data_IF_027607512315
#
_entry.id   IF_027607512315
#
_cell.length_a   1.000
_cell.length_b   1.000
_cell.length_c   1.000
_cell.angle_alpha   90.00
_cell.angle_beta   90.00
_cell.angle_gamma   90.00
#
_symmetry.space_group_name_H-M   'P 1'
#
loop_
_entity.id
_entity.type
_entity.pdbx_description
1 polymer ?
#
# COMPACT_ATOMS: atom_id res chain seq x y z
N UNK A 1 43.68 -30.82 17.36
CA UNK A 1 42.72 -31.00 16.19
C UNK A 1 41.16 -30.05 16.52
N UNK A 2 40.70 -29.93 17.33
CA UNK A 2 39.65 -29.21 17.05
C UNK A 2 39.84 -27.70 17.50
N UNK A 3 40.95 -27.15 17.72
CA UNK A 3 40.83 -25.89 17.50
C UNK A 3 41.74 -25.23 16.20
N UNK A 4 42.20 -26.17 15.22
CA UNK A 4 42.35 -25.67 14.03
C UNK A 4 41.34 -26.07 13.06
N UNK A 5 40.31 -26.82 13.47
CA UNK A 5 38.74 -27.12 12.96
C UNK A 5 38.25 -25.65 12.65
N UNK A 6 38.09 -25.55 14.27
CA UNK A 6 37.18 -24.26 14.46
C UNK A 6 37.40 -22.78 14.00
N UNK A 7 38.94 -22.78 13.82
CA UNK A 7 39.93 -21.66 12.70
C UNK A 7 39.63 -21.78 11.64
N UNK A 8 39.37 -23.06 10.93
CA UNK A 8 39.35 -23.24 9.64
C UNK A 8 37.65 -22.91 9.19
N UNK A 9 36.72 -23.02 10.08
CA UNK A 9 35.50 -22.56 9.92
C UNK A 9 35.31 -21.11 9.82
N UNK A 10 35.68 -20.42 11.00
CA UNK A 10 35.85 -19.19 11.30
C UNK A 10 36.35 -17.93 9.92
N UNK A 11 37.37 -18.84 9.30
CA UNK A 11 37.85 -17.97 8.28
C UNK A 11 36.88 -18.50 7.24
N UNK A 12 37.03 -19.53 6.74
CA UNK A 12 35.56 -19.87 5.92
C UNK A 12 34.17 -19.19 6.06
N UNK A 13 33.58 -19.08 6.86
CA UNK A 13 32.91 -18.06 7.65
C UNK A 13 33.01 -16.59 7.34
N UNK A 14 34.47 -16.11 7.08
CA UNK A 14 34.94 -15.02 6.77
C UNK A 14 34.93 -14.82 5.46
N UNK A 15 35.30 -15.61 4.79
CA UNK A 15 35.46 -15.42 3.55
C UNK A 15 34.46 -15.66 2.50
N UNK A 16 32.65 -16.39 3.01
CA UNK A 16 32.03 -16.49 2.97
C UNK A 16 30.70 -14.91 2.80
N UNK A 17 30.93 -13.81 3.47
CA UNK A 17 30.38 -12.90 3.58
C UNK A 17 29.94 -12.40 2.20
N UNK A 18 29.13 -12.39 1.69
CA UNK A 18 28.52 -11.81 0.52
C UNK A 18 28.25 -10.47 0.56
N UNK A 19 28.68 -9.46 -0.58
CA UNK A 19 28.43 -8.02 0.03
C UNK A 19 26.74 -8.38 0.13
N UNK A 20 26.38 -7.30 1.19
CA UNK A 20 24.78 -7.22 1.69
C UNK A 20 24.64 -5.73 0.84
N UNK A 21 23.59 -5.84 -0.41
CA UNK A 21 22.89 -4.84 -0.77
C UNK A 21 21.89 -4.67 0.15
N UNK A 22 21.80 -3.24 -0.53
CA UNK A 22 20.37 -2.45 -0.14
C UNK A 22 18.86 -2.79 -1.40
N UNK A 23 18.11 -2.86 -0.80
CA UNK A 23 17.47 -3.80 -1.44
C UNK A 23 17.20 -2.73 -3.15
N UNK A 24 16.87 -2.46 -3.82
CA UNK A 24 15.99 -2.19 -5.42
C UNK A 24 15.36 -2.21 -6.02
N UNK A 25 14.98 -1.32 -6.63
CA UNK A 25 13.74 -1.67 -8.17
C UNK A 25 13.97 -2.65 -8.80
N UNK A 26 13.54 -3.92 -8.78
CA UNK A 26 13.17 -4.75 -9.51
C UNK A 26 12.68 -4.31 -10.89
N UNK A 27 13.21 -5.01 -12.60
CA UNK A 27 12.45 -4.94 -13.47
C UNK A 27 11.06 -5.32 -13.29
N UNK A 28 10.23 -4.16 -14.04
CA UNK A 28 8.31 -4.56 -14.20
C UNK A 28 7.91 -5.24 -12.13
N UNK A 29 8.40 -5.05 -11.93
CA UNK A 29 8.05 -5.18 -10.31
C UNK A 29 6.89 -4.43 -10.01
N UNK A 30 5.59 -4.60 -9.62
CA UNK A 30 4.11 -3.81 -9.98
C UNK A 30 3.45 -3.31 -8.19
N UNK A 31 4.83 -3.78 -7.58
CA UNK A 31 4.31 -3.48 -5.78
C UNK A 31 5.49 -2.56 -5.20
N UNK A 32 5.18 -2.68 -3.63
CA UNK A 32 6.04 -1.96 -3.19
C UNK A 32 7.94 -2.55 -3.18
N UNK A 33 8.90 -2.20 -2.95
CA UNK A 33 9.93 -3.16 -2.18
C UNK A 33 9.66 -3.58 -1.11
N UNK A 34 10.85 -4.40 -0.89
CA UNK A 34 10.83 -5.36 0.08
C UNK A 34 10.98 -4.18 1.48
N UNK A 35 9.92 -4.11 2.84
CA UNK A 35 10.42 -3.58 3.74
C UNK A 35 10.97 -3.90 4.31
N UNK A 36 11.86 -2.47 4.82
CA UNK A 36 13.10 -2.72 5.59
C UNK A 36 12.60 -1.97 6.96
N UNK A 37 11.54 -1.51 7.34
CA UNK A 37 11.56 -1.08 8.77
C UNK A 37 9.53 -1.80 9.13
N UNK A 38 9.84 -1.72 10.62
CA UNK A 38 8.16 -2.05 11.14
C UNK A 38 7.04 -1.05 10.30
N UNK A 39 7.42 0.40 10.15
CA UNK A 39 6.55 1.32 9.54
C UNK A 39 6.44 1.08 8.50
N UNK A 40 7.54 0.98 7.36
CA UNK A 40 7.24 0.39 5.78
C UNK A 40 6.33 -1.09 5.82
N UNK A 41 6.27 -2.06 6.71
CA UNK A 41 5.47 -3.42 6.82
C UNK A 41 4.14 -2.85 7.21
N UNK A 42 3.87 -2.14 7.94
CA UNK A 42 2.24 -1.62 7.81
C UNK A 42 1.73 -0.43 7.03
N UNK A 43 2.76 0.17 6.39
CA UNK A 43 2.22 0.92 5.23
C UNK A 43 1.92 -0.25 3.63
N UNK A 44 2.63 -1.21 3.83
CA UNK A 44 2.24 -2.28 2.76
C UNK A 44 0.94 -3.01 2.97
N UNK A 45 0.99 -3.08 4.37
CA UNK A 45 -0.32 -3.93 4.66
C UNK A 45 -1.12 -2.87 5.04
N UNK A 46 -1.45 -1.91 4.79
CA UNK A 46 -2.29 -0.71 4.80
C UNK A 46 -3.09 -0.39 3.37
N UNK A 47 -2.15 0.02 2.47
CA UNK A 47 -2.25 -0.28 1.12
C UNK A 47 -3.05 -1.03 0.47
N UNK A 48 -2.31 -2.83 1.23
CA UNK A 48 -2.90 -4.04 0.59
C UNK A 48 -4.60 -3.66 1.09
N UNK A 49 -4.72 -3.57 2.25
CA UNK A 49 -5.86 -3.52 2.78
C UNK A 49 -6.96 -2.49 2.46
N UNK A 50 -6.80 -1.29 2.00
CA UNK A 50 -7.09 -0.22 0.58
C UNK A 50 -7.37 -0.86 -0.45
N UNK A 51 -6.22 -1.83 -1.27
CA UNK A 51 -7.14 -2.05 -2.21
C UNK A 51 -8.02 -3.41 -2.04
N UNK A 52 -8.09 -3.99 -1.00
CA UNK A 52 -9.53 -5.00 -0.84
C UNK A 52 -10.86 -3.88 -0.69
N UNK A 53 -11.15 -2.65 -1.11
CA UNK A 53 -12.07 -2.03 -0.97
C UNK A 53 -12.27 -1.03 -2.32
N UNK A 54 -10.87 -0.57 -2.53
CA UNK A 54 -11.25 -0.12 -3.69
C UNK A 54 -11.44 -0.68 -5.41
N UNK A 55 -10.24 -1.87 -5.18
CA UNK A 55 -10.94 -2.70 -5.91
C UNK A 55 -12.75 -3.45 -6.30
N UNK A 56 -13.07 -4.35 -5.64
CA UNK A 56 -14.57 -4.31 -5.91
C UNK A 56 -15.11 -3.28 -5.80
N UNK A 57 -15.18 -1.74 -5.71
CA UNK A 57 -15.93 -0.46 -5.78
C UNK A 57 -15.75 -0.51 -7.51
N UNK A 58 -14.51 -0.20 -7.90
CA UNK A 58 -14.20 0.43 -9.44
C UNK A 58 -14.49 -0.74 -10.10
N UNK A 59 -14.48 -2.34 -9.66
CA UNK A 59 -15.41 -3.12 -10.91
C UNK A 59 -16.91 -3.00 -10.12
N UNK A 60 -17.43 -3.05 -9.67
CA UNK A 60 -18.57 -2.40 -9.67
C UNK A 60 -19.06 -1.26 -10.32
N UNK A 61 -18.58 -0.19 -10.06
CA UNK A 61 -18.94 0.88 -10.75
C UNK A 61 -18.79 0.44 -12.61
N UNK A 62 -17.58 -0.56 -12.93
CA UNK A 62 -16.94 -0.37 -14.63
C UNK A 62 -18.11 -1.34 -14.59
N UNK A 63 -18.66 -2.33 -14.32
CA UNK A 63 -19.92 -3.59 -14.50
C UNK A 63 -21.22 -2.46 -14.72
N UNK A 64 -21.59 -1.84 -13.68
CA UNK A 64 -22.76 -0.69 -14.08
C UNK A 64 -22.61 0.33 -15.23
N UNK A 65 -21.49 0.54 -15.62
CA UNK A 65 -21.61 1.50 -16.69
C UNK A 65 -21.78 0.28 -17.58
N UNK A 66 -20.45 -0.26 -17.91
CA UNK A 66 -20.85 -1.84 -19.11
C UNK A 66 -22.74 -1.94 -19.31
N UNK A 67 -23.22 -2.19 -18.32
CA UNK A 67 -24.54 -2.83 -18.12
C UNK A 67 -25.12 -1.99 -18.59
N UNK A 68 -25.00 -0.22 -18.32
CA UNK A 68 -25.98 0.56 -18.99
C UNK A 68 -25.81 0.97 -20.09
N UNK A 69 -24.60 1.23 -20.54
CA UNK A 69 -24.11 1.03 -22.53
C UNK A 69 -24.47 -0.13 -23.14
N UNK A 70 -24.77 -0.99 -22.45
CA UNK A 70 -25.07 -2.37 -23.30
C UNK A 70 -26.88 -2.49 -24.03
N UNK A 71 -27.59 -2.55 -22.24
CA UNK A 71 -28.71 -2.25 -21.75
C UNK A 71 -29.59 -0.99 -22.14
N UNK A 72 -29.20 0.50 -22.41
CA UNK A 72 -30.12 1.40 -22.60
C UNK A 72 -29.48 2.38 -23.72
N UNK A 73 -28.69 1.05 -24.48
CA UNK A 73 -28.49 2.04 -25.70
C UNK A 73 -29.88 1.70 -26.46
N UNK A 74 -29.54 3.11 -27.73
CA UNK A 74 -30.67 3.55 -28.17
C UNK A 74 -31.21 2.39 -29.02
N UNK A 75 -30.97 1.48 -29.73
CA UNK A 75 -31.08 0.26 -30.26
C UNK A 75 -31.73 -0.57 -29.53
N UNK A 76 -31.87 -0.64 -27.91
CA UNK A 76 -32.08 -1.30 -26.63
C UNK A 76 -33.45 -1.07 -26.34
N UNK A 77 -33.46 -0.07 -26.23
CA UNK A 77 -34.00 1.50 -25.27
C UNK A 77 -34.21 2.60 -26.06
N UNK A 78 -35.40 2.19 -27.34
CA UNK A 78 -35.83 3.28 -27.79
C UNK A 78 -36.96 4.25 -27.31
N UNK A 79 -36.99 4.11 -26.04
CA UNK A 79 -38.04 5.44 -24.99
C UNK A 79 -37.20 5.03 -23.98
N UNK A 80 -37.20 6.42 -23.44
CA UNK A 80 -36.28 6.50 -22.15
C UNK A 80 -37.06 6.84 -20.99
N UNK A 81 -36.53 6.38 -19.66
CA UNK A 81 -37.86 6.98 -18.71
C UNK A 81 -37.28 8.15 -18.49
N UNK A 82 -38.37 8.96 -17.50
CA UNK A 82 -38.55 10.50 -16.94
C UNK A 82 -38.28 10.45 -15.85
N UNK A 83 -37.64 8.86 -14.86
CA UNK A 83 -38.01 9.34 -13.37
C UNK A 83 -36.40 9.79 -13.22
N UNK A 84 -36.83 11.10 -12.50
CA UNK A 84 -35.40 11.84 -12.21
C UNK A 84 -34.78 11.97 -10.40
N UNK A 85 -35.70 11.17 -9.66
CA UNK A 85 -35.66 10.86 -8.13
C UNK A 85 -35.62 9.17 -7.80
N UNK A 86 -34.70 9.01 -6.55
CA UNK A 86 -35.07 7.77 -6.26
C UNK A 86 -34.37 7.80 -4.46
N UNK A 87 -35.47 8.39 -3.67
CA UNK A 87 -34.77 8.79 -2.26
C UNK A 87 -34.31 7.26 -1.87
N UNK A 88 -34.58 6.14 -1.95
CA UNK A 88 -34.19 5.01 -1.01
C UNK A 88 -32.73 5.11 -1.87
N UNK A 89 -32.35 4.99 -2.89
CA UNK A 89 -31.18 4.46 -4.03
C UNK A 89 -30.35 5.33 -3.64
N UNK A 90 -30.44 6.91 -2.98
CA UNK A 90 -29.71 7.93 -3.18
C UNK A 90 -29.55 7.77 -1.36
N UNK A 91 -30.19 7.62 -0.44
CA UNK A 91 -29.60 7.50 0.88
C UNK A 91 -28.65 6.16 0.42
N UNK A 92 -28.98 5.04 -0.37
CA UNK A 92 -27.98 3.95 -0.39
C UNK A 92 -26.55 4.48 -0.37
N UNK A 93 -26.47 4.94 -1.59
CA UNK A 93 -25.49 5.19 -2.16
C UNK A 93 -24.60 6.23 -1.32
N UNK A 94 -25.32 7.20 -0.43
CA UNK A 94 -24.55 8.38 0.21
C UNK A 94 -24.21 7.39 1.53
N UNK A 95 -24.54 6.82 2.40
CA UNK A 95 -24.34 6.29 3.54
C UNK A 95 -23.31 4.58 3.35
N UNK A 96 -23.54 4.30 2.00
CA UNK A 96 -22.34 3.16 1.73
C UNK A 96 -21.08 3.20 1.53
N UNK A 97 -20.51 4.45 1.13
CA UNK A 97 -19.52 5.75 0.89
C UNK A 97 -18.57 5.66 2.27
N UNK A 98 -19.67 6.32 3.04
CA UNK A 98 -19.13 6.94 4.50
C UNK A 98 -18.96 5.82 5.32
N UNK A 99 -19.17 4.77 5.36
CA UNK A 99 -19.49 3.74 6.14
C UNK A 99 -17.99 3.20 5.82
N UNK A 100 -17.94 2.59 4.15
CA UNK A 100 -16.39 2.13 3.94
C UNK A 100 -15.48 3.28 4.14
N UNK A 101 -15.39 4.51 4.06
CA UNK A 101 -14.85 5.42 4.40
C UNK A 101 -14.20 5.48 5.73
N UNK A 102 -14.92 5.13 6.74
CA UNK A 102 -14.94 4.87 8.57
C UNK A 102 -13.98 3.72 8.72
N UNK A 103 -14.40 2.77 7.65
CA UNK A 103 -13.24 1.22 7.88
C UNK A 103 -12.10 1.42 7.66
N UNK A 104 -11.90 2.57 6.46
CA UNK A 104 -10.23 2.68 6.12
C UNK A 104 -9.51 3.27 6.78
N UNK A 105 -10.32 4.93 7.80
CA UNK A 105 -9.87 6.11 8.19
C UNK A 105 -9.40 5.28 9.76
N UNK A 106 -9.80 4.01 10.31
CA UNK A 106 -9.31 3.83 11.87
C UNK A 106 -7.86 3.06 11.70
N UNK A 107 -7.84 2.97 10.77
CA UNK A 107 -6.47 1.82 10.38
C UNK A 107 -4.88 2.75 9.81
N UNK A 108 -6.10 3.67 9.33
CA UNK A 108 -5.36 4.67 8.62
C UNK A 108 -4.32 5.68 10.15
N UNK A 109 -5.00 6.13 10.89
CA UNK A 109 -4.66 6.79 12.13
C UNK A 109 -4.46 6.27 12.84
N UNK A 110 -4.12 5.14 13.30
CA UNK A 110 -3.13 4.63 14.10
C UNK A 110 -1.81 4.33 13.36
N UNK A 111 -1.57 3.72 11.97
CA UNK A 111 -0.90 4.05 11.44
C UNK A 111 0.08 5.15 11.41
N UNK A 112 -0.89 6.05 10.87
CA UNK A 112 -0.34 7.86 10.93
C UNK A 112 0.83 8.17 12.65
N UNK A 113 -0.11 7.86 13.38
CA UNK A 113 0.61 7.69 14.91
C UNK A 113 1.73 7.50 15.10
N UNK A 114 1.62 6.19 15.09
CA UNK A 114 3.10 5.18 14.65
C UNK A 114 3.95 6.00 14.66
N UNK A 115 3.97 6.51 12.63
CA UNK A 115 4.88 7.32 12.37
C UNK A 115 5.85 8.91 12.89
N UNK A 116 4.33 9.31 13.34
CA UNK A 116 5.02 11.05 13.69
C UNK A 116 4.87 11.18 15.45
N UNK A 117 4.63 9.99 16.30
CA UNK A 117 4.85 10.12 17.37
C UNK A 117 5.37 8.73 17.67
N UNK A 118 6.88 7.98 17.40
CA UNK A 118 7.80 7.21 18.00
C UNK A 118 8.22 7.48 19.31
N UNK A 119 7.50 6.45 20.01
CA UNK A 119 7.25 6.42 21.83
C UNK A 119 9.09 6.17 22.18
N UNK A 120 9.77 5.82 21.03
CA UNK A 120 11.17 5.25 21.84
C UNK A 120 12.18 6.24 21.57
N UNK A 121 13.36 6.26 22.30
CA UNK A 121 14.25 7.37 22.32
C UNK A 121 15.25 7.01 21.49
N UNK A 122 15.77 7.69 20.18
CA UNK A 122 16.68 7.56 19.10
C UNK A 122 18.00 6.80 20.01
N UNK A 123 18.47 5.51 19.35
CA UNK A 123 19.53 4.97 20.12
C UNK A 123 20.62 5.62 18.86
N UNK A 124 20.86 6.39 17.87
CA UNK A 124 21.44 6.57 17.08
C UNK A 124 20.76 8.27 16.48
N UNK A 125 21.53 9.65 16.19
CA UNK A 125 21.10 10.40 15.91
C UNK A 125 21.89 10.92 14.38
N UNK A 126 21.34 11.06 13.68
CA UNK A 126 22.44 11.02 11.99
C UNK A 126 21.78 12.84 11.51
N UNK A 127 22.49 13.54 10.91
CA UNK A 127 21.73 14.82 11.02
C UNK A 127 22.45 14.88 9.05
N UNK A 128 21.31 14.70 8.66
CA UNK A 128 21.16 14.51 7.07
C UNK A 128 20.98 16.47 6.38
N UNK A 129 22.13 16.69 5.71
CA UNK A 129 21.73 18.04 4.88
C UNK A 129 22.05 17.78 3.61
N UNK A 130 21.22 18.43 3.08
CA UNK A 130 20.94 18.79 1.61
C UNK A 130 21.72 19.86 1.37
N UNK A 131 22.48 19.52 0.20
CA UNK A 131 23.20 20.51 -0.86
C UNK A 131 22.23 20.31 -2.01
N UNK A 132 22.95 21.46 -3.07
CA UNK A 132 22.95 21.37 -4.35
C UNK A 132 23.53 20.24 -4.88
N UNK A 133 22.48 19.26 -5.29
CA UNK A 133 22.95 17.60 -6.21
C UNK A 133 23.88 16.97 -5.17
N UNK A 134 24.05 17.19 -4.01
CA UNK A 134 24.56 15.90 -2.46
C UNK A 134 23.85 16.14 -1.20
N UNK A 135 24.35 15.07 -0.62
CA UNK A 135 23.68 14.86 0.92
C UNK A 135 25.20 14.77 1.57
N UNK A 136 24.90 15.51 2.77
CA UNK A 136 26.19 15.09 3.45
C UNK A 136 25.52 14.65 4.93
N UNK A 137 26.35 13.75 5.74
CA UNK A 137 25.48 12.87 6.93
C UNK A 137 25.97 13.34 8.63
#
# INVERSE_FOLDING_TARGET
>A
MRLVTAIAAFLAAAFSSTAAFADQPRPWALWHQDPASDIMARIEWFDAYTLWFIGPITLLVTVLLAYVMFRFRKGANPVASKTSHNSLIEVIWTAGPIIVLLFIAFPSFDLLNRQLAPTEEPAITIKATGYQWYWGY
#
